data_IF_634220929378
#
_entry.id   IF_634220929378
#
_cell.length_a   1.000
_cell.length_b   1.000
_cell.length_c   1.000
_cell.angle_alpha   90.00
_cell.angle_beta   90.00
_cell.angle_gamma   90.00
#
_symmetry.space_group_name_H-M   'P 1'
#
loop_
_entity.id
_entity.type
_entity.pdbx_description
1 polymer ?
#
# COMPACT_ATOMS: atom_id res chain seq x y z
N UNK A 1 3.54 -24.29 12.04
CA UNK A 1 3.40 -22.58 11.64
C UNK A 1 4.74 -21.96 12.81
N UNK A 2 5.57 -22.77 13.75
CA UNK A 2 6.60 -21.89 14.99
C UNK A 2 7.66 -21.63 13.73
N UNK A 3 7.86 -21.87 12.96
CA UNK A 3 9.21 -22.01 12.19
C UNK A 3 9.10 -21.22 11.07
N UNK A 4 8.04 -20.55 10.79
CA UNK A 4 7.58 -19.81 9.69
C UNK A 4 7.22 -18.45 10.04
N UNK A 5 6.86 -18.10 11.49
CA UNK A 5 6.56 -16.95 12.32
C UNK A 5 8.25 -16.57 12.64
N UNK A 6 9.14 -17.56 12.92
CA UNK A 6 10.22 -17.30 13.21
C UNK A 6 11.18 -16.94 12.57
N UNK A 7 11.05 -17.31 10.73
CA UNK A 7 11.72 -16.96 9.83
C UNK A 7 11.03 -15.42 9.54
N UNK A 8 9.54 -14.82 9.44
CA UNK A 8 9.20 -13.65 9.15
C UNK A 8 9.41 -12.86 10.52
N UNK A 9 9.90 -12.73 11.52
CA UNK A 9 10.55 -12.15 12.38
C UNK A 9 11.88 -11.91 12.25
N UNK A 10 12.88 -12.93 11.62
CA UNK A 10 14.20 -12.53 11.72
C UNK A 10 14.49 -11.72 10.09
N UNK A 11 13.55 -11.62 9.10
CA UNK A 11 13.53 -10.77 8.34
C UNK A 11 12.92 -9.44 8.40
N UNK A 12 12.36 -9.14 9.27
CA UNK A 12 11.97 -7.76 9.57
C UNK A 12 13.35 -7.58 10.65
N UNK A 13 13.57 -8.23 11.51
CA UNK A 13 14.84 -7.60 12.67
C UNK A 13 16.16 -7.24 11.25
N UNK A 14 16.27 -7.74 10.61
CA UNK A 14 17.39 -7.52 9.35
C UNK A 14 16.88 -6.26 8.97
N UNK A 15 15.80 -6.27 8.52
CA UNK A 15 15.21 -4.69 7.49
C UNK A 15 15.33 -3.61 8.60
N UNK A 16 14.88 -3.67 10.18
CA UNK A 16 15.52 -2.72 11.27
C UNK A 16 16.83 -2.28 11.17
N UNK A 17 17.52 -3.56 11.15
CA UNK A 17 18.91 -3.05 11.55
C UNK A 17 19.43 -2.17 10.42
N UNK A 18 19.33 -2.46 9.16
CA UNK A 18 20.24 -2.32 8.00
C UNK A 18 19.55 -0.73 7.97
N UNK A 19 18.77 -0.14 8.27
CA UNK A 19 17.57 1.17 8.58
C UNK A 19 19.04 1.56 9.40
N UNK A 20 19.50 1.65 10.76
CA UNK A 20 20.00 2.10 11.89
C UNK A 20 21.44 2.60 11.28
N UNK A 21 21.58 1.71 10.72
CA UNK A 21 23.57 1.79 11.19
C UNK A 21 23.60 3.05 9.79
N UNK A 22 22.62 3.56 8.72
CA UNK A 22 22.74 4.53 7.68
C UNK A 22 22.91 6.51 9.21
N UNK A 23 22.51 6.26 9.72
CA UNK A 23 22.66 7.71 10.61
C UNK A 23 23.44 8.21 11.36
N UNK A 24 25.01 7.46 11.41
CA UNK A 24 25.56 8.09 12.15
C UNK A 24 27.03 8.43 11.23
N UNK A 25 26.45 9.23 10.36
CA UNK A 25 27.90 9.94 10.11
C UNK A 25 27.05 11.69 9.70
N UNK A 26 27.24 12.22 11.40
CA UNK A 26 26.83 13.57 11.17
C UNK A 26 27.86 14.34 9.96
N UNK A 27 26.79 15.15 9.38
CA UNK A 27 27.95 16.21 8.28
C UNK A 27 27.98 17.01 8.91
N UNK A 28 29.66 17.82 8.91
CA UNK A 28 29.74 18.99 9.27
C UNK A 28 28.62 19.84 9.14
N UNK A 29 28.47 20.74 9.55
CA UNK A 29 27.46 21.84 8.92
C UNK A 29 27.49 22.52 7.86
N UNK A 30 26.88 22.46 6.64
CA UNK A 30 26.86 23.16 5.68
C UNK A 30 26.69 24.25 5.11
N UNK A 31 27.57 24.97 4.89
CA UNK A 31 27.39 26.38 4.65
C UNK A 31 26.71 26.62 3.43
N UNK A 32 25.58 27.42 4.00
CA UNK A 32 24.51 28.13 2.76
C UNK A 32 24.80 27.76 1.19
N UNK A 33 23.76 26.34 0.58
CA UNK A 33 23.53 25.67 -0.73
C UNK A 33 22.16 25.42 -0.13
N UNK A 34 21.24 26.70 0.17
CA UNK A 34 20.03 25.93 0.52
C UNK A 34 19.25 25.22 -0.38
N UNK A 35 19.59 25.66 -1.57
CA UNK A 35 18.40 25.50 -2.85
C UNK A 35 18.76 24.27 -3.73
N UNK A 36 19.78 24.10 -3.77
CA UNK A 36 20.59 22.68 -4.82
C UNK A 36 20.40 21.53 -4.09
N UNK A 37 20.53 21.29 -2.66
CA UNK A 37 19.96 20.18 -2.11
C UNK A 37 18.50 19.70 -1.89
N UNK A 38 17.35 20.19 -2.46
CA UNK A 38 16.26 20.06 -2.05
C UNK A 38 15.69 19.26 -3.50
N UNK A 39 16.19 19.63 -4.50
CA UNK A 39 15.67 18.90 -5.91
C UNK A 39 15.90 17.30 -6.13
N UNK A 40 17.22 17.25 -5.31
CA UNK A 40 18.33 15.86 -5.09
C UNK A 40 17.60 15.06 -3.91
N UNK A 41 17.08 15.72 -2.67
CA UNK A 41 16.43 14.82 -1.70
C UNK A 41 14.97 14.24 -2.76
N UNK A 42 14.14 14.65 -2.83
CA UNK A 42 12.90 14.45 -3.72
C UNK A 42 13.45 13.57 -4.36
N UNK A 43 14.17 12.89 -4.70
CA UNK A 43 14.29 11.53 -5.54
C UNK A 43 15.22 10.23 -5.06
N UNK A 44 14.71 9.50 -4.60
CA UNK A 44 14.96 8.21 -4.07
C UNK A 44 14.11 7.12 -3.85
N UNK A 45 14.68 5.90 -2.92
CA UNK A 45 14.14 4.94 -2.35
C UNK A 45 12.53 5.52 -1.63
N UNK A 46 11.70 4.94 -1.80
CA UNK A 46 10.53 4.74 -0.38
C UNK A 46 10.07 3.82 -0.59
N UNK A 47 9.56 3.55 1.03
CA UNK A 47 8.66 2.67 1.23
C UNK A 47 7.23 2.99 1.78
N UNK A 48 5.99 2.15 2.06
CA UNK A 48 4.80 2.31 2.28
C UNK A 48 4.69 0.76 3.39
N UNK A 49 3.45 1.08 4.29
CA UNK A 49 3.28 -0.09 5.10
C UNK A 49 1.42 0.81 4.92
N UNK A 50 0.89 -0.16 4.43
CA UNK A 50 -0.70 0.13 4.15
C UNK A 50 -1.61 -0.46 4.90
N UNK A 51 -2.71 -0.12 5.53
CA UNK A 51 -3.75 -1.07 6.16
C UNK A 51 -4.90 -0.78 5.38
N UNK A 52 -5.68 -1.64 4.84
CA UNK A 52 -6.93 -1.37 4.04
C UNK A 52 -7.72 -2.12 4.85
N UNK A 53 -9.40 -1.84 4.65
CA UNK A 53 -10.49 -2.55 5.07
C UNK A 53 -11.53 -1.88 3.66
N UNK A 54 -11.81 -3.28 3.01
CA UNK A 54 -13.03 -2.53 2.38
C UNK A 54 -14.50 -3.53 2.61
N UNK A 55 -15.43 -2.60 2.45
CA UNK A 55 -16.62 -3.73 2.57
C UNK A 55 -16.81 -3.90 0.79
N UNK A 56 -17.55 -4.70 0.46
CA UNK A 56 -17.89 -4.76 -0.63
C UNK A 56 -19.27 -4.26 -1.06
N UNK A 57 -19.98 -3.62 -2.47
CA UNK A 57 -20.51 -2.64 -2.59
C UNK A 57 -21.55 -3.58 -3.54
N UNK A 58 -21.95 -4.36 -3.37
CA UNK A 58 -22.71 -5.41 -3.89
C UNK A 58 -24.43 -5.34 -2.84
N UNK A 59 -25.10 -4.18 -3.66
CA UNK A 59 -26.68 -4.10 -2.60
C UNK A 59 -27.78 -5.06 -3.11
N UNK A 60 -27.07 -6.55 -3.03
CA UNK A 60 -28.62 -7.86 -3.20
C UNK A 60 -27.56 -8.79 -2.61
N UNK A 61 -26.40 -9.04 -2.18
CA UNK A 61 -25.75 -9.89 -1.49
C UNK A 61 -25.03 -9.71 -0.36
N UNK A 62 -25.18 -10.50 0.20
CA UNK A 62 -24.20 -10.69 1.87
C UNK A 62 -23.20 -9.86 1.84
N UNK A 63 -22.80 -8.89 2.71
CA UNK A 63 -21.52 -7.72 2.54
C UNK A 63 -20.89 -8.59 3.05
N UNK A 64 -19.68 -8.95 2.49
CA UNK A 64 -18.30 -9.39 2.96
C UNK A 64 -17.20 -8.04 2.91
N UNK A 65 -17.14 -8.09 3.89
CA UNK A 65 -15.66 -7.06 4.77
C UNK A 65 -14.44 -7.77 3.98
N UNK A 66 -13.20 -7.32 3.46
CA UNK A 66 -12.09 -7.56 3.44
C UNK A 66 -11.04 -6.51 4.28
N UNK A 67 -9.52 -7.50 5.07
CA UNK A 67 -8.66 -6.60 5.37
C UNK A 67 -7.78 -6.63 4.56
N UNK A 68 -6.53 -5.99 3.92
CA UNK A 68 -5.80 -6.53 3.81
C UNK A 68 -4.50 -5.39 4.08
N UNK A 69 -3.56 -5.74 4.59
CA UNK A 69 -1.70 -5.53 5.05
C UNK A 69 -1.00 -5.15 4.08
N UNK A 70 -0.44 -4.20 3.04
CA UNK A 70 0.10 -3.70 2.43
C UNK A 70 2.15 -3.61 2.55
N UNK A 71 2.62 -3.76 1.77
CA UNK A 71 4.34 -3.26 1.80
C UNK A 71 4.08 -2.77 0.26
N UNK A 72 4.55 -1.85 -0.12
CA UNK A 72 5.12 -0.80 -1.03
C UNK A 72 6.37 -0.56 -0.88
N UNK A 73 7.53 -1.39 -2.01
CA UNK A 73 8.55 -0.37 -2.24
C UNK A 73 9.05 -0.32 -3.53
N UNK A 74 9.41 1.52 -3.83
CA UNK A 74 9.58 1.87 -4.94
C UNK A 74 10.21 2.63 -4.82
N UNK A 75 10.82 3.78 -5.99
CA UNK A 75 11.44 5.00 -6.31
C UNK A 75 10.96 6.02 -6.66
N UNK A 76 10.67 7.33 -6.12
CA UNK A 76 10.25 8.62 -6.11
C UNK A 76 11.09 8.89 -6.82
N UNK A 77 10.74 9.65 -8.50
CA UNK A 77 11.12 10.20 -9.29
C UNK A 77 10.95 11.58 -8.88
N UNK A 78 9.78 12.60 -8.67
CA UNK A 78 9.63 13.82 -7.88
C UNK A 78 8.47 14.13 -7.04
N UNK A 79 7.75 14.76 -6.72
CA UNK A 79 6.91 15.25 -5.55
C UNK A 79 5.10 14.17 -6.27
N UNK A 80 5.34 14.20 -7.73
CA UNK A 80 4.11 14.28 -8.48
C UNK A 80 4.26 12.84 -8.49
N UNK A 81 5.33 12.05 -8.90
CA UNK A 81 5.39 10.51 -9.63
C UNK A 81 6.13 9.87 -8.79
N UNK A 82 5.51 8.79 -7.91
CA UNK A 82 6.90 7.47 -7.70
C UNK A 82 5.95 6.24 -8.50
N UNK A 83 6.74 5.70 -8.72
CA UNK A 83 6.21 4.10 -9.04
C UNK A 83 6.89 2.63 -7.67
N UNK A 84 6.12 1.94 -7.64
CA UNK A 84 6.50 0.50 -6.74
C UNK A 84 6.15 -0.42 -7.22
N UNK A 85 6.32 -1.53 -6.60
CA UNK A 85 6.27 -2.81 -6.35
C UNK A 85 5.30 -2.99 -5.28
N UNK A 86 4.02 -3.62 -4.85
CA UNK A 86 3.32 -3.91 -3.52
C UNK A 86 3.19 -5.38 -3.78
N UNK A 87 3.53 -5.96 -2.49
CA UNK A 87 2.89 -7.01 -2.23
C UNK A 87 2.08 -7.30 -0.45
N UNK A 88 1.03 -7.74 -0.73
CA UNK A 88 0.20 -7.86 0.45
C UNK A 88 -0.26 -9.34 0.80
N UNK A 89 -0.86 -9.17 2.47
CA UNK A 89 -1.58 -10.26 2.48
C UNK A 89 -3.32 -9.22 3.13
N UNK A 90 -4.40 -10.37 2.62
CA UNK A 90 -5.56 -10.01 2.75
C UNK A 90 -6.19 -11.02 3.44
N UNK A 91 -7.39 -10.90 4.01
CA UNK A 91 -8.59 -11.78 5.04
C UNK A 91 -9.60 -11.59 4.36
N UNK A 92 -10.45 -11.98 3.78
CA UNK A 92 -12.15 -12.03 3.68
C UNK A 92 -12.52 -12.50 4.92
N UNK A 93 -13.90 -11.16 5.58
CA UNK A 93 -14.38 -12.10 6.70
C UNK A 93 -16.03 -12.27 5.68
N UNK A 94 -16.15 -13.35 5.43
CA UNK A 94 -17.83 -14.17 4.95
C UNK A 94 -17.84 -14.38 5.63
N UNK A 95 -19.45 -13.86 5.58
CA UNK A 95 -20.55 -14.26 6.48
C UNK A 95 -21.04 -15.76 6.29
N UNK A 96 -21.35 -16.77 7.20
CA UNK A 96 -21.73 -18.04 6.63
C UNK A 96 -22.20 -18.80 4.83
N UNK A 97 -23.13 -17.46 4.70
CA UNK A 97 -23.21 -18.22 3.01
C UNK A 97 -22.52 -17.98 2.23
N UNK A 98 -21.30 -16.97 2.74
CA UNK A 98 -20.86 -16.89 1.08
C UNK A 98 -19.59 -17.68 1.58
N UNK A 99 -19.01 -18.16 2.82
CA UNK A 99 -18.08 -19.30 2.94
C UNK A 99 -18.13 -20.96 2.31
N UNK A 100 -19.63 -21.04 2.07
CA UNK A 100 -19.60 -22.47 1.24
C UNK A 100 -19.49 -22.22 -0.29
N UNK A 101 -19.77 -20.93 -0.76
CA UNK A 101 -18.97 -20.99 -2.57
C UNK A 101 -17.60 -20.59 -2.36
N UNK A 102 -17.17 -20.06 -1.68
CA UNK A 102 -15.66 -19.53 -2.15
C UNK A 102 -15.10 -20.27 -0.49
N UNK A 103 -13.68 -20.82 -0.63
CA UNK A 103 -12.91 -21.45 0.29
C UNK A 103 -11.44 -20.43 0.24
N UNK A 104 -11.49 -19.71 -0.27
CA UNK A 104 -10.41 -18.39 0.17
C UNK A 104 -10.84 -17.51 1.09
N UNK A 105 -10.32 -17.84 2.33
CA UNK A 105 -10.36 -16.76 3.17
C UNK A 105 -9.12 -16.14 3.24
N UNK A 106 -8.09 -16.79 2.52
CA UNK A 106 -6.13 -15.71 2.53
C UNK A 106 -6.44 -15.30 0.48
N UNK A 107 -5.75 -14.22 1.07
CA UNK A 107 -5.50 -13.63 -0.62
C UNK A 107 -3.48 -13.07 -0.22
N UNK A 108 -3.07 -13.28 -1.54
CA UNK A 108 -1.83 -12.08 -1.93
C UNK A 108 -1.77 -11.43 -3.15
N UNK A 109 -2.38 -10.22 -2.55
CA UNK A 109 -1.99 -9.49 -3.88
C UNK A 109 -0.79 -9.21 -4.04
N UNK A 110 -0.40 -8.75 -5.69
CA UNK A 110 0.98 -8.76 -5.62
C UNK A 110 0.74 -7.53 -6.81
N UNK A 111 0.97 -6.33 -6.61
CA UNK A 111 0.45 -5.51 -7.58
C UNK A 111 1.75 -4.34 -7.86
N UNK A 112 2.13 -3.12 -9.16
CA UNK A 112 2.10 -2.36 -9.75
C UNK A 112 1.39 -1.02 -8.69
N UNK A 113 1.80 -0.51 -8.13
CA UNK A 113 1.81 1.20 -7.48
C UNK A 113 2.17 2.15 -7.87
N UNK A 114 1.46 3.07 -8.68
CA UNK A 114 1.38 4.39 -9.33
C UNK A 114 1.00 5.51 -8.33
N UNK A 115 1.94 6.23 -7.61
CA UNK A 115 1.28 7.24 -6.90
C UNK A 115 2.07 8.61 -6.94
N UNK A 116 1.29 9.85 -6.65
CA UNK A 116 1.42 11.23 -7.08
C UNK A 116 0.56 11.73 -6.04
N UNK A 117 1.61 13.42 -5.69
CA UNK A 117 0.72 14.47 -4.91
C UNK A 117 -0.01 15.10 -6.11
N UNK A 118 -1.07 15.57 -5.74
CA UNK A 118 -1.43 16.33 -6.58
C UNK A 118 -1.24 17.96 -6.36
N UNK A 119 -0.14 18.68 -5.25
CA UNK A 119 0.50 19.79 -5.29
C UNK A 119 2.09 19.50 -4.30
N UNK A 120 2.67 20.25 -4.20
CA UNK A 120 4.05 20.27 -4.10
C UNK A 120 3.85 20.22 -2.39
N UNK A 121 5.25 19.42 -1.61
CA UNK A 121 4.66 19.37 -0.32
C UNK A 121 6.21 20.61 0.22
N UNK A 122 6.54 21.33 -0.24
CA UNK A 122 7.60 21.90 0.48
C UNK A 122 6.73 23.14 1.18
N UNK A 123 5.73 23.75 1.48
CA UNK A 123 5.06 24.53 2.15
C UNK A 123 3.74 24.16 2.90
N UNK A 124 3.35 22.63 3.05
CA UNK A 124 2.52 22.21 3.06
C UNK A 124 2.67 20.92 3.88
N UNK A 125 1.76 20.52 5.51
CA UNK A 125 2.30 19.38 6.05
C UNK A 125 1.20 18.66 5.68
N UNK A 126 -0.03 18.84 4.97
CA UNK A 126 -0.98 18.00 4.60
C UNK A 126 -1.46 18.28 2.97
N UNK A 127 -0.97 17.22 2.31
CA UNK A 127 -0.90 17.44 0.79
C UNK A 127 -1.96 16.11 -0.05
N UNK A 128 -2.74 16.58 -0.36
CA UNK A 128 -3.68 15.43 -1.32
C UNK A 128 -2.93 14.66 -2.46
N UNK A 129 -3.21 13.37 -2.72
CA UNK A 129 -2.50 12.38 -3.30
C UNK A 129 -3.41 11.34 -3.93
N UNK A 130 -3.33 11.02 -5.43
CA UNK A 130 -3.54 9.53 -6.02
C UNK A 130 -2.85 8.27 -5.78
N UNK A 131 -3.45 7.88 -6.03
CA UNK A 131 -3.05 6.11 -6.07
C UNK A 131 -3.40 5.38 -6.78
N UNK A 132 -3.01 4.71 -7.44
CA UNK A 132 -3.52 3.23 -8.29
C UNK A 132 -2.52 2.25 -8.02
N UNK A 133 -3.31 1.15 -7.74
CA UNK A 133 -2.57 -0.13 -7.40
C UNK A 133 -3.03 -1.01 -8.45
N UNK A 134 -2.34 -1.74 -9.33
CA UNK A 134 -2.46 -2.70 -10.59
C UNK A 134 -2.00 -3.32 -10.59
N UNK A 135 -2.96 -4.92 -10.43
CA UNK A 135 -1.85 -6.17 -10.30
C UNK A 135 -2.50 -7.56 -9.87
N UNK A 136 -2.24 -8.66 -9.13
CA UNK A 136 -2.74 -9.59 -9.60
C UNK A 136 -2.95 -10.44 -7.84
N UNK A 137 -4.23 -11.26 -7.40
CA UNK A 137 -4.23 -11.74 -6.29
C UNK A 137 -3.74 -13.48 -6.74
N UNK A 138 -2.55 -13.82 -5.70
CA UNK A 138 -2.74 -15.37 -5.59
C UNK A 138 -4.26 -15.59 -5.43
N UNK A 139 -4.63 -16.73 -6.25
CA UNK A 139 -6.33 -17.29 -6.09
C UNK A 139 -7.31 -15.69 -6.37
N UNK A 140 -7.06 -14.73 -6.27
CA UNK A 140 -7.80 -13.65 -6.61
C UNK A 140 -7.21 -13.50 -7.98
N UNK A 141 -8.30 -13.01 -9.23
CA UNK A 141 -8.29 -12.71 -10.37
C UNK A 141 -6.93 -11.17 -10.22
N UNK A 142 -7.77 -10.54 -11.04
CA UNK A 142 -7.14 -9.02 -11.30
C UNK A 142 -7.60 -8.43 -10.23
N UNK A 143 -6.34 -7.16 -9.92
CA UNK A 143 -6.54 -6.37 -8.98
C UNK A 143 -6.56 -4.83 -9.97
N UNK A 144 -7.34 -4.30 -9.51
CA UNK A 144 -7.19 -2.72 -10.07
C UNK A 144 -8.02 -1.73 -8.62
N UNK A 145 -7.17 -0.93 -7.93
CA UNK A 145 -7.48 0.18 -6.92
C UNK A 145 -7.13 1.01 -7.19
N UNK A 146 -7.87 2.14 -7.98
CA UNK A 146 -7.32 3.52 -7.73
C UNK A 146 -7.88 3.66 -6.19
N UNK A 147 -7.17 5.04 -5.75
CA UNK A 147 -7.21 5.65 -4.55
C UNK A 147 -7.15 7.40 -4.76
N UNK A 148 -7.93 7.67 -3.77
CA UNK A 148 -7.17 9.51 -3.41
C UNK A 148 -7.44 9.62 -2.22
N UNK A 149 -6.82 10.36 -1.84
CA UNK A 149 -6.08 10.52 -0.21
C UNK A 149 -5.50 11.78 0.29
N UNK A 150 -5.39 11.93 1.58
CA UNK A 150 -4.40 12.69 2.12
C UNK A 150 -3.00 12.59 2.76
N UNK A 151 -2.44 13.04 2.52
CA UNK A 151 -0.62 12.59 3.19
C UNK A 151 -0.48 14.06 4.20
N UNK A 152 -0.25 13.68 4.97
CA UNK A 152 -0.09 14.18 6.79
C UNK A 152 1.53 13.43 6.84
N UNK A 153 2.65 14.74 6.94
CA UNK A 153 3.86 14.65 7.40
C UNK A 153 4.78 15.38 6.73
N UNK A 154 5.91 14.94 6.65
CA UNK A 154 6.97 15.74 6.22
C UNK A 154 7.24 14.52 4.21
N UNK A 155 8.24 15.35 3.98
CA UNK A 155 8.66 14.94 2.38
C UNK A 155 9.16 13.30 2.87
N UNK A 156 9.64 13.17 3.31
CA UNK A 156 10.08 11.51 3.77
C UNK A 156 9.36 10.60 4.26
N UNK A 157 8.53 11.16 5.25
CA UNK A 157 8.25 10.48 6.40
C UNK A 157 6.37 10.90 6.31
N UNK A 158 5.58 10.44 6.36
CA UNK A 158 4.30 10.61 6.47
C UNK A 158 3.24 9.55 6.51
N UNK A 159 2.24 9.91 7.14
CA UNK A 159 1.10 9.16 7.12
C UNK A 159 0.02 9.65 6.23
N UNK A 160 -0.36 8.39 5.84
CA UNK A 160 -1.43 8.25 4.87
C UNK A 160 -2.72 7.83 5.07
N UNK A 161 -4.09 8.64 4.60
CA UNK A 161 -5.21 8.33 5.05
C UNK A 161 -5.65 8.58 3.26
N UNK A 162 -6.59 7.13 2.97
CA UNK A 162 -6.89 7.34 1.47
C UNK A 162 -8.10 6.70 1.16
N UNK A 163 -9.33 7.24 0.62
CA UNK A 163 -10.46 6.50 0.15
C UNK A 163 -9.77 6.15 -1.50
N UNK A 164 -10.89 4.73 -1.50
CA UNK A 164 -10.54 4.30 -3.16
C UNK A 164 -11.68 3.50 -3.34
N UNK A 165 -11.84 2.73 -4.69
CA UNK A 165 -12.46 1.62 -5.56
C UNK A 165 -11.67 0.51 -5.86
N UNK A 166 -12.01 -0.55 -5.23
CA UNK A 166 -10.97 -1.59 -5.42
C UNK A 166 -11.74 -3.36 -6.62
N UNK A 167 -11.57 -2.84 -7.56
CA UNK A 167 -12.26 -3.75 -8.41
C UNK A 167 -11.56 -5.31 -8.24
N UNK A 168 -11.80 -6.46 -8.28
CA UNK A 168 -11.11 -7.93 -7.79
C UNK A 168 -11.75 -8.74 -8.60
N UNK A 169 -11.00 -9.07 -9.75
CA UNK A 169 -11.88 -10.91 -10.23
C UNK A 169 -11.41 -11.92 -9.29
N UNK A 170 -12.73 -12.25 -8.46
CA UNK A 170 -12.87 -13.98 -8.08
C UNK A 170 -12.97 -14.74 -8.81
N UNK A 171 -11.78 -15.84 -9.16
CA UNK A 171 -12.25 -16.88 -9.36
C UNK A 171 -12.75 -17.91 -8.86
N UNK A 172 -14.47 -18.47 -8.52
CA UNK A 172 -15.22 -18.64 -7.96
C UNK A 172 -14.51 -20.12 -8.61
N UNK A 173 -14.68 -21.30 -8.08
CA UNK A 173 -14.21 -22.56 -8.27
C UNK A 173 -15.21 -23.27 -9.14
N UNK A 174 -16.55 -23.03 -9.50
CA UNK A 174 -17.51 -23.11 -10.80
C UNK A 174 -17.31 -22.71 -12.04
N UNK A 175 -16.77 -22.29 -12.13
CA UNK A 175 -16.54 -21.43 -13.84
C UNK A 175 -17.86 -20.29 -13.86
N UNK A 176 -18.03 -19.58 -12.56
CA UNK A 176 -18.89 -18.18 -12.43
C UNK A 176 -17.63 -17.45 -12.12
N UNK A 177 -16.45 -16.22 -13.08
CA UNK A 177 -16.00 -15.20 -12.85
C UNK A 177 -16.87 -14.51 -11.49
N UNK A 178 -16.59 -14.01 -10.41
CA UNK A 178 -17.29 -13.08 -10.00
C UNK A 178 -16.54 -12.03 -9.47
N UNK A 179 -16.44 -11.07 -10.92
CA UNK A 179 -16.00 -10.11 -10.04
C UNK A 179 -16.93 -8.77 -9.24
N UNK A 180 -15.98 -8.87 -8.33
CA UNK A 180 -16.58 -7.98 -7.36
C UNK A 180 -16.00 -6.83 -6.91
N UNK A 181 -16.83 -5.66 -6.96
CA UNK A 181 -16.52 -4.48 -6.16
C UNK A 181 -16.60 -3.71 -4.44
N UNK A 182 -15.65 -3.49 -4.35
CA UNK A 182 -15.24 -3.12 -2.84
C UNK A 182 -14.68 -0.96 -3.05
N UNK A 183 -15.22 -0.93 -1.97
CA UNK A 183 -15.22 0.24 -1.25
C UNK A 183 -13.71 0.27 -0.29
N UNK A 184 -12.53 0.75 -0.51
CA UNK A 184 -11.73 0.42 0.33
C UNK A 184 -11.00 1.62 1.01
N UNK A 185 -11.15 1.92 2.53
CA UNK A 185 -9.69 2.77 2.99
C UNK A 185 -9.19 2.20 3.48
N UNK A 186 -7.68 2.74 3.26
CA UNK A 186 -6.79 2.98 3.80
C UNK A 186 -5.99 4.01 4.54
N UNK A 187 -5.06 3.33 5.62
CA UNK A 187 -4.30 3.86 6.11
C UNK A 187 -2.51 3.42 6.42
N UNK A 188 -1.54 4.25 6.64
CA UNK A 188 -0.35 4.12 6.02
C UNK A 188 0.42 4.61 6.40
N UNK A 189 1.51 4.67 6.24
CA UNK A 189 2.41 5.42 6.90
C UNK A 189 3.61 4.87 5.54
N UNK A 190 4.55 5.90 5.16
CA UNK A 190 5.36 6.18 4.35
C UNK A 190 6.84 6.84 4.83
N UNK A 191 7.62 6.10 4.25
CA UNK A 191 9.46 6.53 4.98
C UNK A 191 10.23 5.95 4.04
#
# INVERSE_FOLDING_TARGET
MKRLSMLLCLVMTTVIVNAQDRQIKMPEAPKQEKYTEFTLKDKGYWCSVELGVAPSVRFHETCMWTSTLSFVNGYRFNDYLRLGVGIGAGYYFANNDVARDTDIRWTMPIFVNARGNFMSQEVREIVPFWSVDIGGAVRDGFLFTPSVGCRIGERRSAFLASLGYSYRGIDAKKGLSSNRSFIVLKIGYEF
#
